data_IF_308998677034
#
_entry.id   IF_308998677034
#
_cell.length_a   1.000
_cell.length_b   1.000
_cell.length_c   1.000
_cell.angle_alpha   90.00
_cell.angle_beta   90.00
_cell.angle_gamma   90.00
#
_symmetry.space_group_name_H-M   'P 1'
#
loop_
_entity.id
_entity.type
_entity.pdbx_description
1 polymer ?
#
# COMPACT_ATOMS: atom_id res chain seq x y z
N UNK A 1 -29.69 0.20 -2.03
CA UNK A 1 -29.04 -1.38 -3.23
C UNK A 1 -27.81 -1.72 -2.60
N UNK A 2 -27.23 -0.66 -2.50
CA UNK A 2 -25.43 -0.90 -1.61
C UNK A 2 -25.27 -2.28 -1.04
N UNK A 3 -26.11 -2.60 0.19
CA UNK A 3 -25.76 -3.69 1.40
C UNK A 3 -25.96 -5.24 0.22
N UNK A 4 -26.89 -5.33 -1.18
CA UNK A 4 -27.08 -6.60 -1.41
C UNK A 4 -25.75 -7.03 -2.44
N UNK A 5 -25.31 -5.70 -3.08
CA UNK A 5 -24.29 -5.55 -3.83
C UNK A 5 -23.19 -6.14 -2.95
N UNK A 6 -22.70 -5.64 -1.37
CA UNK A 6 -21.68 -5.94 -1.07
C UNK A 6 -21.74 -7.35 -0.57
N UNK A 7 -23.13 -7.73 -0.01
CA UNK A 7 -23.13 -9.31 0.45
C UNK A 7 -22.78 -10.35 -0.89
N UNK A 8 -23.10 -9.82 -1.76
CA UNK A 8 -22.82 -11.08 -2.89
C UNK A 8 -21.53 -11.00 -3.52
N UNK A 9 -20.84 -9.73 -3.53
CA UNK A 9 -19.20 -9.67 -3.72
C UNK A 9 -18.42 -10.39 -2.77
N UNK A 10 -18.65 -10.38 -1.58
CA UNK A 10 -18.18 -11.07 -0.44
C UNK A 10 -18.41 -12.47 -0.31
N UNK A 11 -19.52 -13.11 -0.46
CA UNK A 11 -20.16 -14.28 -0.85
C UNK A 11 -19.01 -14.69 -2.39
N UNK A 12 -18.93 -14.19 -3.17
CA UNK A 12 -18.17 -14.71 -4.24
C UNK A 12 -16.68 -15.08 -4.20
N UNK A 13 -16.74 -13.87 -2.74
CA UNK A 13 -14.68 -13.98 -2.72
C UNK A 13 -14.91 -15.40 -1.69
N UNK A 14 -15.67 -15.44 -0.62
CA UNK A 14 -15.59 -16.67 -0.09
C UNK A 14 -15.69 -18.15 -0.89
N UNK A 15 -16.10 -18.09 -1.86
CA UNK A 15 -16.31 -18.96 -3.10
C UNK A 15 -15.08 -19.26 -3.77
N UNK A 16 -14.03 -18.26 -3.62
CA UNK A 16 -13.02 -17.98 -4.31
C UNK A 16 -13.07 -17.72 -5.66
N UNK A 17 -14.28 -17.04 -6.00
CA UNK A 17 -14.47 -16.66 -7.75
C UNK A 17 -14.29 -15.10 -7.41
N UNK A 18 -13.14 -14.44 -7.52
CA UNK A 18 -12.54 -13.24 -6.67
C UNK A 18 -12.41 -12.15 -8.41
N UNK A 19 -12.26 -12.93 -9.42
CA UNK A 19 -12.74 -12.32 -10.91
C UNK A 19 -14.15 -11.92 -11.39
N UNK A 20 -14.75 -13.01 -10.56
CA UNK A 20 -16.66 -12.67 -11.01
C UNK A 20 -16.89 -11.14 -10.20
N UNK A 21 -15.88 -11.39 -8.44
CA UNK A 21 -16.47 -10.08 -7.49
C UNK A 21 -15.99 -9.11 -8.16
N UNK A 22 -14.69 -9.24 -8.56
CA UNK A 22 -14.40 -7.49 -9.61
C UNK A 22 -15.55 -7.69 -10.75
N UNK A 23 -15.70 -7.98 -11.44
CA UNK A 23 -16.64 -8.07 -12.61
C UNK A 23 -18.21 -7.05 -11.86
N UNK A 24 -18.29 -7.78 -10.87
CA UNK A 24 -19.67 -7.20 -10.46
C UNK A 24 -19.31 -5.77 -9.54
N UNK A 25 -18.14 -5.70 -8.82
CA UNK A 25 -17.65 -4.40 -8.59
C UNK A 25 -17.28 -2.96 -9.97
N UNK A 26 -17.28 -3.65 -10.65
CA UNK A 26 -16.87 -3.46 -12.19
C UNK A 26 -18.31 -2.73 -12.76
N UNK A 27 -18.89 -3.67 -12.75
CA UNK A 27 -20.80 -3.44 -13.64
C UNK A 27 -21.45 -2.45 -12.38
N UNK A 28 -21.30 -2.51 -11.13
CA UNK A 28 -21.99 -1.68 -10.26
C UNK A 28 -21.32 -0.20 -9.81
N UNK A 29 -20.04 -0.40 -10.29
CA UNK A 29 -19.19 1.19 -10.53
C UNK A 29 -19.89 1.78 -11.24
N UNK A 30 -19.87 1.27 -12.23
CA UNK A 30 -20.41 2.43 -13.73
C UNK A 30 -21.61 2.88 -13.59
N UNK A 31 -22.46 2.19 -12.76
CA UNK A 31 -23.89 2.86 -12.75
C UNK A 31 -23.89 3.93 -11.63
N UNK A 32 -23.29 4.28 -10.73
CA UNK A 32 -23.14 5.48 -10.24
C UNK A 32 -22.61 6.70 -11.14
N UNK A 33 -23.30 7.52 -10.27
CA UNK A 33 -23.56 8.83 -11.38
C UNK A 33 -22.56 10.30 -10.25
N UNK A 34 -23.41 10.12 -9.23
CA UNK A 34 -23.16 11.01 -8.36
C UNK A 34 -22.05 10.77 -7.70
N UNK A 35 -21.24 12.47 -6.81
CA UNK A 35 -20.15 12.25 -6.27
C UNK A 35 -20.66 11.72 -4.58
N UNK A 36 -21.86 11.91 -4.31
CA UNK A 36 -22.33 11.14 -3.33
C UNK A 36 -22.21 9.55 -3.22
N UNK A 37 -23.01 9.01 -4.44
CA UNK A 37 -23.27 7.53 -4.47
C UNK A 37 -21.90 7.00 -4.55
N UNK A 38 -20.71 7.49 -5.20
CA UNK A 38 -19.47 6.89 -5.40
C UNK A 38 -18.84 7.32 -4.13
N UNK A 39 -19.22 7.99 -3.64
CA UNK A 39 -18.40 7.60 -2.20
C UNK A 39 -19.19 6.96 -1.26
N UNK A 40 -20.17 6.94 -1.38
CA UNK A 40 -20.76 5.88 -0.33
C UNK A 40 -20.87 4.58 -0.82
N UNK A 41 -20.79 4.13 -2.20
CA UNK A 41 -20.07 3.03 -2.81
C UNK A 41 -18.46 2.26 -2.13
N UNK A 42 -17.52 3.48 -2.21
CA UNK A 42 -16.26 3.40 -2.21
C UNK A 42 -16.13 2.95 -0.18
N UNK A 43 -17.20 3.92 0.72
CA UNK A 43 -17.30 3.19 1.80
C UNK A 43 -17.74 2.13 1.87
N UNK A 44 -18.42 1.52 1.19
CA UNK A 44 -19.40 0.43 1.10
C UNK A 44 -18.13 -0.78 0.53
N UNK A 45 -16.96 -0.99 -0.15
CA UNK A 45 -15.84 -1.56 -0.60
C UNK A 45 -14.84 -1.37 0.50
N UNK A 46 -14.80 -0.53 0.87
CA UNK A 46 -13.75 -0.26 2.04
C UNK A 46 -14.05 -1.36 3.03
N UNK A 47 -15.34 -1.31 3.54
CA UNK A 47 -15.61 -2.14 4.75
C UNK A 47 -15.31 -3.46 4.09
N UNK A 48 -15.61 -3.84 3.17
CA UNK A 48 -15.45 -5.55 3.08
C UNK A 48 -13.42 -5.90 2.21
N UNK A 49 -12.99 -5.08 2.92
CA UNK A 49 -11.80 -5.04 2.63
C UNK A 49 -11.13 -4.80 0.60
N UNK A 50 -12.15 -4.33 -0.07
CA UNK A 50 -12.00 -3.61 -1.24
C UNK A 50 -10.78 -2.68 -1.49
N UNK A 51 -9.73 -2.49 -0.53
CA UNK A 51 -9.23 -1.16 -0.90
C UNK A 51 -8.73 -0.71 -1.51
N UNK A 52 -7.98 -1.34 -2.75
CA UNK A 52 -8.00 -0.63 -4.48
C UNK A 52 -9.29 -0.45 -4.96
N UNK A 53 -9.96 -1.18 -4.96
CA UNK A 53 -11.78 -0.89 -5.57
C UNK A 53 -11.92 0.88 -4.89
N UNK A 54 -12.01 0.75 -3.88
CA UNK A 54 -12.66 1.72 -2.87
C UNK A 54 -12.18 2.83 -3.41
N UNK A 55 -10.56 3.03 -3.06
CA UNK A 55 -9.73 4.01 -3.41
C UNK A 55 -9.74 4.70 -4.54
N UNK A 56 -10.25 3.98 -5.79
CA UNK A 56 -10.58 4.09 -7.36
C UNK A 56 -11.62 4.65 -7.25
N UNK A 57 -12.77 4.18 -6.49
CA UNK A 57 -14.34 5.13 -6.76
C UNK A 57 -14.43 6.04 -5.51
N UNK A 58 -13.25 6.39 -4.66
CA UNK A 58 -12.97 7.50 -4.50
C UNK A 58 -12.71 8.89 -4.59
N UNK A 59 -11.43 8.49 -5.36
CA UNK A 59 -11.42 9.25 -6.67
C UNK A 59 -11.74 9.47 -7.89
N UNK A 60 -12.47 9.19 -7.86
CA UNK A 60 -14.04 9.11 -9.13
C UNK A 60 -14.90 10.51 -8.45
N UNK A 61 -15.31 10.07 -6.95
CA UNK A 61 -16.06 11.02 -5.88
C UNK A 61 -15.84 12.48 -5.91
N UNK A 62 -14.12 12.63 -5.80
CA UNK A 62 -13.54 14.06 -6.08
C UNK A 62 -13.76 14.49 -7.36
N UNK A 63 -13.99 13.82 -7.94
CA UNK A 63 -13.60 14.10 -9.81
C UNK A 63 -15.08 14.57 -10.23
N UNK A 64 -16.09 13.98 -9.46
CA UNK A 64 -17.78 14.09 -9.96
C UNK A 64 -18.20 15.40 -8.85
N UNK A 65 -18.08 15.77 -8.15
CA UNK A 65 -18.51 17.35 -7.60
C UNK A 65 -17.96 17.38 -5.78
N UNK A 66 -18.69 18.03 -5.03
CA UNK A 66 -18.74 18.14 -3.64
C UNK A 66 -18.78 17.07 -3.24
N UNK A 67 -17.60 16.44 -2.08
CA UNK A 67 -18.52 15.66 -1.38
C UNK A 67 -17.86 15.50 0.00
N UNK A 68 -17.70 14.81 0.83
CA UNK A 68 -16.71 14.57 2.60
C UNK A 68 -15.55 14.38 1.64
N UNK A 69 -14.36 15.56 1.32
CA UNK A 69 -12.88 15.00 0.95
C UNK A 69 -12.39 14.52 1.79
N UNK A 70 -12.71 15.08 3.31
CA UNK A 70 -11.63 14.19 4.24
C UNK A 70 -11.56 12.31 4.10
N UNK A 71 -13.21 11.85 4.38
CA UNK A 71 -13.70 10.32 4.09
C UNK A 71 -12.73 9.89 2.97
N UNK A 72 -13.13 10.87 1.67
CA UNK A 72 -12.41 10.17 0.72
C UNK A 72 -11.43 10.13 0.17
N UNK A 73 -10.06 10.79 0.98
CA UNK A 73 -8.57 10.75 1.60
C UNK A 73 -8.20 9.35 2.25
N UNK A 74 -9.01 9.52 3.66
CA UNK A 74 -9.28 8.31 4.05
C UNK A 74 -9.14 6.80 3.18
N UNK A 75 -10.09 6.93 2.32
CA UNK A 75 -10.29 5.55 1.91
C UNK A 75 -8.89 5.52 0.62
N UNK A 76 -8.86 6.77 0.14
CA UNK A 76 -7.86 6.75 -0.85
C UNK A 76 -6.14 6.06 -0.43
N UNK A 77 -6.23 6.45 0.92
CA UNK A 77 -4.83 6.55 1.65
C UNK A 77 -4.98 5.40 3.12
N UNK A 78 -5.40 4.35 2.80
CA UNK A 78 -6.19 3.31 3.69
C UNK A 78 -4.57 3.09 4.45
N UNK A 79 -4.83 2.70 5.90
CA UNK A 79 -3.66 1.93 6.21
C UNK A 79 -4.56 0.25 6.95
N UNK A 80 -4.63 -0.60 6.74
CA UNK A 80 -4.75 -1.92 6.95
C UNK A 80 -3.48 -2.95 7.40
N UNK A 81 -4.12 -3.61 8.36
CA UNK A 81 -3.20 -4.62 9.40
C UNK A 81 -2.39 -3.61 9.92
N UNK A 82 -2.79 -2.69 10.32
CA UNK A 82 -1.81 -1.27 11.39
C UNK A 82 -1.08 -1.56 12.41
N UNK A 83 -1.55 -2.92 13.21
CA UNK A 83 -0.44 -3.38 14.16
C UNK A 83 0.77 -3.66 13.80
N UNK A 84 0.30 -4.88 12.58
CA UNK A 84 1.62 -5.83 12.35
C UNK A 84 2.52 -4.81 11.50
N UNK A 85 1.71 -3.65 10.56
CA UNK A 85 2.78 -2.81 10.11
C UNK A 85 3.55 -2.00 10.64
N UNK A 86 3.13 -1.36 11.93
CA UNK A 86 3.45 -0.79 13.03
C UNK A 86 4.30 -1.40 14.21
N UNK A 87 4.35 -2.88 14.03
CA UNK A 87 5.50 -3.86 14.49
C UNK A 87 6.61 -4.00 13.77
N UNK A 88 6.23 -4.38 12.72
CA UNK A 88 7.58 -4.79 11.65
C UNK A 88 8.35 -3.37 11.29
N UNK A 89 7.68 -2.16 11.20
CA UNK A 89 8.10 -0.65 11.21
C UNK A 89 9.23 -0.43 12.33
N UNK A 90 8.53 -0.67 13.14
CA UNK A 90 9.24 -0.47 14.39
C UNK A 90 10.60 -1.50 15.20
N UNK A 91 10.55 -2.52 14.77
CA UNK A 91 11.33 -3.86 14.58
C UNK A 91 12.58 -3.25 13.61
N UNK A 92 12.17 -2.48 12.43
CA UNK A 92 13.53 -2.55 11.23
C UNK A 92 14.09 -1.24 11.45
N UNK A 93 13.35 0.05 12.04
CA UNK A 93 13.79 1.34 12.66
C UNK A 93 13.15 1.75 11.06
N UNK A 94 12.05 1.42 10.75
CA UNK A 94 11.52 2.05 9.10
C UNK A 94 10.22 3.92 9.55
N UNK A 95 10.25 4.06 8.82
CA UNK A 95 9.43 5.26 8.96
C UNK A 95 8.01 4.44 8.06
N UNK A 96 7.15 4.39 9.23
CA UNK A 96 5.48 3.72 9.18
C UNK A 96 5.18 4.44 7.80
N UNK A 97 5.00 5.93 7.68
CA UNK A 97 4.33 6.33 6.29
C UNK A 97 4.71 6.10 4.74
N UNK A 98 6.25 5.94 5.52
CA UNK A 98 7.14 5.42 4.32
C UNK A 98 6.74 4.21 3.61
N UNK A 99 6.77 2.84 4.85
CA UNK A 99 6.17 1.94 4.44
C UNK A 99 5.10 1.99 3.91
N UNK A 100 3.70 2.31 4.74
CA UNK A 100 2.40 2.69 4.08
C UNK A 100 2.20 3.10 2.44
N UNK A 101 3.12 4.32 2.42
CA UNK A 101 3.26 5.05 0.87
C UNK A 101 3.51 3.85 -0.25
N UNK A 102 4.29 2.80 0.48
CA UNK A 102 4.82 1.99 -0.58
C UNK A 102 4.02 1.13 -0.35
N UNK A 103 3.38 0.42 0.30
CA UNK A 103 2.54 -0.57 0.13
C UNK A 103 1.35 -0.27 -0.73
N UNK A 104 1.01 1.01 -0.55
CA UNK A 104 0.12 2.01 -1.43
C UNK A 104 0.08 1.67 -3.17
N UNK A 105 1.45 2.09 -3.05
CA UNK A 105 1.92 1.93 -4.25
C UNK A 105 2.29 0.45 -5.43
N UNK A 106 2.62 -0.21 -4.41
CA UNK A 106 2.49 -1.79 -4.56
C UNK A 106 1.21 -2.62 -4.91
N UNK A 107 0.07 -2.48 -3.98
CA UNK A 107 -0.76 -2.58 -3.95
C UNK A 107 -2.17 -2.51 -3.68
N UNK A 108 -2.22 -1.18 -2.70
CA UNK A 108 -3.21 -0.53 -2.50
C UNK A 108 -3.70 -1.00 -1.13
N UNK A 109 -2.54 -2.28 -0.51
CA UNK A 109 -2.85 -3.17 0.68
C UNK A 109 -3.69 -4.14 0.06
N UNK A 110 -3.63 -4.49 -0.93
CA UNK A 110 -4.53 -5.95 -1.62
C UNK A 110 -3.70 -7.04 -1.57
N UNK A 111 -3.94 -7.91 -0.78
CA UNK A 111 -2.52 -9.01 -0.30
C UNK A 111 -3.01 -10.30 -1.18
N UNK A 112 -3.87 -9.99 -2.39
CA UNK A 112 -4.19 -11.29 -3.31
C UNK A 112 -3.52 -10.20 -4.51
N UNK A 113 -3.12 -9.10 -4.09
CA UNK A 113 -1.88 -8.16 -5.78
C UNK A 113 -1.05 -9.31 -6.41
N UNK A 114 -1.36 -9.64 -7.80
CA UNK A 114 -0.22 -10.37 -8.70
C UNK A 114 0.13 -9.28 -9.71
N UNK A 115 1.48 -9.18 -9.84
CA UNK A 115 1.83 -8.08 -11.16
C UNK A 115 2.25 -9.05 -11.93
N UNK A 116 2.20 -8.57 -13.20
CA UNK A 116 2.84 -9.02 -14.49
C UNK A 116 4.11 -9.85 -14.17
N UNK A 117 5.04 -9.31 -13.22
CA UNK A 117 6.20 -10.33 -13.04
C UNK A 117 6.34 -10.90 -12.17
N UNK A 118 4.45 -11.20 -11.58
CA UNK A 118 4.66 -12.82 -10.54
C UNK A 118 4.77 -12.01 -9.17
N UNK A 119 5.34 -11.03 -9.14
CA UNK A 119 5.21 -10.28 -7.46
C UNK A 119 4.07 -10.38 -6.80
N UNK A 120 3.86 -10.54 -5.58
CA UNK A 120 2.93 -11.81 -4.79
C UNK A 120 2.58 -10.10 -3.58
N UNK A 121 1.19 -10.30 -3.00
CA UNK A 121 1.00 -9.90 -1.85
C UNK A 121 0.96 -8.00 -1.78
N UNK A 122 0.85 -7.87 -0.52
CA UNK A 122 0.76 -6.16 0.16
C UNK A 122 1.89 -5.35 -0.36
N UNK A 123 2.94 -6.06 -0.13
CA UNK A 123 4.29 -5.37 -0.47
C UNK A 123 4.77 -5.68 -1.56
N UNK A 124 4.05 -6.36 -2.82
CA UNK A 124 4.62 -7.35 -4.17
C UNK A 124 6.22 -7.97 -4.09
N UNK A 125 6.15 -8.33 -2.86
CA UNK A 125 7.58 -9.47 -3.35
C UNK A 125 7.70 -10.26 -3.71
N UNK A 126 8.92 -10.65 -4.55
CA UNK A 126 9.07 -11.42 -5.81
C UNK A 126 9.24 -13.05 -4.92
N UNK A 127 8.80 -13.78 -5.27
CA UNK A 127 8.88 -15.42 -4.85
C UNK A 127 9.94 -15.66 -4.89
N UNK A 128 11.43 -15.26 -5.57
CA UNK A 128 12.84 -15.28 -5.35
C UNK A 128 13.55 -15.14 -4.01
N UNK A 129 12.95 -13.52 -4.19
CA UNK A 129 13.56 -12.49 -3.20
C UNK A 129 12.87 -13.56 -1.55
N UNK A 130 11.62 -13.37 -1.62
CA UNK A 130 10.53 -14.06 -0.41
C UNK A 130 11.46 -15.56 0.10
N UNK A 131 11.85 -16.27 -0.66
CA UNK A 131 12.68 -17.29 -0.68
C UNK A 131 14.14 -17.11 -0.16
N UNK A 132 14.51 -15.84 -0.82
CA UNK A 132 15.91 -15.52 -0.43
C UNK A 132 15.93 -15.17 1.22
N UNK A 133 14.68 -13.98 1.76
CA UNK A 133 14.84 -13.49 2.45
C UNK A 133 14.48 -14.91 3.49
N UNK A 134 13.27 -15.53 3.27
CA UNK A 134 12.63 -16.95 4.39
C UNK A 134 13.75 -17.52 5.33
N UNK A 135 14.92 -17.98 4.36
CA UNK A 135 16.29 -18.45 4.18
C UNK A 135 16.84 -17.52 5.62
N UNK A 136 17.33 -16.61 5.31
CA UNK A 136 17.59 -15.69 6.02
C UNK A 136 17.40 -15.66 7.64
N UNK A 137 15.95 -15.51 7.67
CA UNK A 137 15.15 -15.37 8.77
C UNK A 137 15.21 -16.77 9.28
N UNK A 138 15.66 -18.42 8.77
CA UNK A 138 15.50 -19.37 9.24
C UNK A 138 13.87 -19.88 9.53
N UNK A 139 13.07 -19.44 8.47
CA UNK A 139 11.87 -19.84 8.65
C UNK A 139 11.90 -21.53 7.86
N UNK A 140 11.25 -22.86 8.51
CA UNK A 140 11.40 -23.83 8.66
C UNK A 140 10.66 -24.37 7.49
N UNK A 141 9.70 -23.60 7.09
CA UNK A 141 9.06 -23.47 5.80
C UNK A 141 8.61 -22.38 4.70
N UNK A 142 8.91 -22.45 3.27
CA UNK A 142 8.81 -21.85 2.50
C UNK A 142 8.34 -22.37 1.36
N UNK A 143 6.62 -21.26 0.93
CA UNK A 143 5.88 -21.07 -0.08
C UNK A 143 5.52 -19.81 -0.44
N UNK A 144 5.56 -19.93 -1.67
CA UNK A 144 5.71 -18.77 -2.36
C UNK A 144 4.09 -18.05 -2.25
N UNK A 145 3.04 -19.20 -2.07
CA UNK A 145 1.16 -18.65 -1.58
C UNK A 145 1.55 -17.84 -0.25
N UNK A 146 2.61 -18.00 0.93
CA UNK A 146 2.42 -17.50 2.14
C UNK A 146 2.56 -15.83 1.85
N UNK A 147 3.03 -15.21 0.77
CA UNK A 147 3.30 -13.80 0.20
C UNK A 147 1.96 -13.03 0.17
N UNK A 148 0.60 -14.03 0.04
CA UNK A 148 -0.76 -13.55 0.33
C UNK A 148 -0.82 -13.02 1.32
N UNK A 149 -0.39 -13.90 2.24
CA UNK A 149 -1.12 -13.65 4.22
C UNK A 149 -0.27 -11.94 4.28
N UNK A 150 -1.24 -11.06 4.64
CA UNK A 150 -0.47 -9.89 5.32
C UNK A 150 -0.02 -9.75 6.44
N UNK A 151 0.35 -10.72 7.17
CA UNK A 151 1.65 -10.50 7.74
C UNK A 151 3.37 -11.29 7.44
N UNK A 152 3.29 -12.16 6.76
CA UNK A 152 4.05 -12.77 6.46
C UNK A 152 4.74 -11.49 4.94
N UNK A 153 3.70 -10.80 4.30
CA UNK A 153 4.01 -9.89 3.18
C UNK A 153 4.53 -8.63 3.87
N UNK A 154 4.46 -8.58 4.66
CA UNK A 154 4.65 -7.39 5.95
C UNK A 154 5.95 -7.79 6.55
N UNK A 155 6.21 -9.09 7.02
CA UNK A 155 7.45 -9.37 7.70
C UNK A 155 8.51 -8.79 6.62
N UNK A 156 8.01 -10.30 5.68
CA UNK A 156 9.65 -10.05 4.60
C UNK A 156 9.49 -8.99 3.72
N UNK A 157 8.51 -7.95 3.36
CA UNK A 157 8.52 -6.79 2.81
C UNK A 157 9.27 -5.93 3.59
N UNK A 158 9.23 -5.67 5.20
CA UNK A 158 9.96 -4.82 5.55
C UNK A 158 11.25 -4.89 5.77
N UNK A 159 11.59 -6.50 6.35
CA UNK A 159 12.68 -7.36 6.01
C UNK A 159 13.73 -6.50 5.04
N UNK A 160 13.05 -6.81 3.85
CA UNK A 160 13.28 -6.28 2.16
C UNK A 160 13.46 -5.51 2.54
N UNK A 161 13.08 -4.08 2.91
CA UNK A 161 13.07 -2.77 2.95
C UNK A 161 14.15 -2.31 3.64
N UNK A 162 14.62 -2.88 4.98
CA UNK A 162 15.88 -2.75 5.71
C UNK A 162 16.60 -2.78 5.14
N UNK A 163 16.78 -4.09 4.63
CA UNK A 163 18.43 -4.51 3.84
C UNK A 163 18.22 -3.54 2.70
N UNK A 164 17.51 -2.87 2.09
CA UNK A 164 18.20 -2.27 1.48
C UNK A 164 18.22 -0.78 2.15
N UNK A 165 17.89 -0.20 2.70
CA UNK A 165 18.37 1.03 3.98
C UNK A 165 19.65 0.67 4.17
N UNK A 166 19.64 -0.33 4.61
CA UNK A 166 21.14 -0.84 5.34
C UNK A 166 22.27 -0.30 4.42
N UNK A 167 21.87 -0.80 2.59
CA UNK A 167 22.60 -0.77 1.64
C UNK A 167 23.07 1.16 1.00
N UNK A 168 22.04 1.65 0.92
CA UNK A 168 21.67 2.50 -0.17
C UNK A 168 21.61 4.12 0.74
N UNK A 169 21.36 3.67 2.34
CA UNK A 169 20.65 4.62 3.35
C UNK A 169 19.64 6.28 2.83
N UNK A 170 20.21 6.44 1.49
CA UNK A 170 18.71 7.40 0.59
C UNK A 170 17.26 7.11 0.20
N UNK A 171 16.79 7.50 1.08
CA UNK A 171 14.91 6.82 0.28
C UNK A 171 14.52 6.55 -1.01
N UNK A 172 15.35 7.82 -1.71
CA UNK A 172 15.09 7.52 -3.69
C UNK A 172 15.44 6.41 -3.81
N UNK A 173 17.04 6.27 -3.63
CA UNK A 173 17.89 5.19 -3.95
C UNK A 173 17.13 3.91 -3.50
N UNK A 174 16.42 3.66 -2.37
CA UNK A 174 16.26 2.27 -1.61
C UNK A 174 14.91 2.05 -2.53
N UNK A 175 13.72 3.03 -2.82
CA UNK A 175 12.87 3.26 -3.71
C UNK A 175 13.36 2.48 -5.01
N UNK A 176 14.44 3.43 -5.65
CA UNK A 176 14.70 2.34 -7.34
C UNK A 176 15.20 0.97 -6.86
N UNK A 177 15.99 1.42 -6.30
CA UNK A 177 15.95 -0.65 -5.94
C UNK A 177 15.17 -1.44 -5.62
N UNK A 178 14.21 -1.31 -4.89
CA UNK A 178 13.10 -2.12 -4.86
C UNK A 178 11.90 -2.54 -6.06
N UNK A 179 12.34 -1.48 -6.51
CA UNK A 179 11.10 -1.63 -8.17
C UNK A 179 12.33 -2.24 -8.68
N UNK A 180 13.32 -1.45 -9.27
CA UNK A 180 14.13 -1.84 -10.21
C UNK A 180 15.15 -3.09 -10.19
N UNK A 181 15.72 -2.96 -8.62
CA UNK A 181 16.27 -4.10 -8.44
C UNK A 181 17.68 -3.49 -8.10
N UNK A 182 18.35 -4.00 -6.92
CA UNK A 182 19.57 -3.18 -5.95
C UNK A 182 20.66 -2.88 -7.00
N UNK A 183 20.90 -4.37 -7.86
CA UNK A 183 21.89 -4.44 -8.94
C UNK A 183 22.42 -3.15 -9.52
N UNK A 184 21.35 -2.39 -10.21
CA UNK A 184 21.59 -1.31 -10.84
C UNK A 184 21.83 0.05 -10.59
N UNK A 185 21.68 0.12 -9.02
CA UNK A 185 21.60 1.50 -8.50
C UNK A 185 22.76 2.07 -8.66
N UNK A 186 24.30 0.32 -8.35
CA UNK A 186 25.44 1.78 -8.89
C UNK A 186 25.91 2.46 -9.65
N UNK A 187 25.40 1.37 -11.25
CA UNK A 187 25.55 2.51 -12.18
C UNK A 187 24.98 3.62 -12.44
N UNK A 188 24.09 3.52 -11.59
CA UNK A 188 22.92 5.05 -11.86
C UNK A 188 23.86 6.19 -10.91
N UNK A 189 24.26 5.79 -9.60
CA UNK A 189 24.92 6.72 -8.70
C UNK A 189 26.41 7.40 -9.68
N UNK A 190 26.87 6.48 -10.70
CA UNK A 190 28.07 7.05 -11.26
C UNK A 190 27.82 8.34 -12.34
N UNK A 191 26.66 8.65 -11.97
CA UNK A 191 26.04 9.57 -13.32
C UNK A 191 26.44 11.16 -12.35
N UNK A 192 26.76 11.89 -13.39
CA UNK A 192 26.89 13.54 -12.45
C UNK A 192 26.31 14.20 -11.60
N UNK A 193 26.04 14.51 -10.54
CA UNK A 193 25.15 15.34 -9.74
C UNK A 193 24.11 13.94 -9.47
N UNK A 194 24.47 12.64 -9.14
CA UNK A 194 23.39 12.21 -8.16
C UNK A 194 23.43 12.19 -6.91
N UNK A 195 24.42 12.54 -6.32
CA UNK A 195 24.52 13.06 -4.67
C UNK A 195 23.20 13.91 -4.21
N UNK A 196 22.75 14.75 -5.21
CA UNK A 196 21.30 15.57 -5.39
C UNK A 196 20.06 14.55 -5.41
N UNK A 197 19.19 14.16 -4.55
CA UNK A 197 18.44 13.35 -4.91
C UNK A 197 17.20 13.91 -5.76
N UNK A 198 16.82 15.09 -5.84
CA UNK A 198 16.10 15.65 -7.01
C UNK A 198 16.53 14.99 -8.63
N UNK A 199 18.17 15.10 -8.68
CA UNK A 199 19.13 14.67 -9.76
C UNK A 199 19.20 13.65 -9.38
N UNK A 200 19.33 12.13 -8.64
CA UNK A 200 18.93 10.84 -8.88
C UNK A 200 17.60 10.34 -9.34
N UNK A 201 16.51 11.04 -8.99
CA UNK A 201 15.23 10.61 -9.27
C UNK A 201 15.48 10.99 -10.99
N UNK A 202 15.87 11.93 -11.53
CA UNK A 202 15.43 12.52 -12.83
C UNK A 202 16.53 11.75 -13.64
N UNK A 203 17.06 11.72 -13.24
CA UNK A 203 18.55 10.59 -13.77
C UNK A 203 18.05 9.07 -13.65
N UNK A 204 17.32 8.73 -12.82
CA UNK A 204 16.72 7.34 -13.10
C UNK A 204 16.44 6.75 -14.88
N UNK A 205 16.93 5.46 -15.72
CA UNK A 205 17.03 5.66 -16.87
C UNK A 205 15.67 4.91 -16.87
N UNK A 206 14.49 4.17 -16.79
CA UNK A 206 13.45 3.58 -16.65
C UNK A 206 12.67 4.56 -15.99
N UNK A 207 11.82 4.79 -17.09
CA UNK A 207 10.70 5.91 -16.24
C UNK A 207 9.33 4.93 -15.62
N UNK A 208 9.28 3.89 -15.60
CA UNK A 208 8.24 3.53 -14.59
C UNK A 208 8.91 3.81 -13.56
N UNK A 209 10.20 3.32 -13.39
CA UNK A 209 10.75 2.91 -11.82
C UNK A 209 11.26 5.04 -10.95
N UNK A 210 11.08 5.47 -12.14
CA UNK A 210 11.49 6.92 -11.53
C UNK A 210 9.90 7.92 -11.32
N UNK A 211 9.23 7.15 -12.01
CA UNK A 211 7.75 7.80 -11.67
C UNK A 211 7.22 7.01 -10.25
N UNK A 212 7.47 5.50 -10.21
CA UNK A 212 7.43 4.74 -8.66
C UNK A 212 7.93 5.67 -7.78
N UNK A 213 9.49 5.90 -7.51
CA UNK A 213 10.08 6.99 -6.78
C UNK A 213 9.06 7.79 -6.30
N UNK A 214 8.93 8.78 -7.03
CA UNK A 214 7.88 10.13 -6.71
C UNK A 214 6.43 10.03 -6.22
N UNK A 215 6.01 8.47 -6.85
CA UNK A 215 4.82 8.30 -6.29
C UNK A 215 4.80 8.17 -4.80
N UNK A 216 5.99 7.24 -4.23
CA UNK A 216 5.62 6.44 -3.24
C UNK A 216 6.15 7.78 -2.32
N UNK A 217 7.23 7.95 -2.51
CA UNK A 217 7.75 9.44 -1.56
C UNK A 217 6.52 10.54 -1.29
N UNK A 218 5.43 11.16 -2.51
CA UNK A 218 4.46 11.73 -2.00
C UNK A 218 3.37 10.99 -1.28
N UNK A 219 3.48 9.38 -1.70
CA UNK A 219 1.99 8.94 -0.88
C UNK A 219 2.52 8.74 0.65
N UNK A 220 4.02 8.70 0.95
CA UNK A 220 4.40 8.57 2.45
C UNK A 220 4.17 10.28 2.91
N UNK A 221 4.41 11.13 2.29
CA UNK A 221 4.26 12.28 2.80
C UNK A 221 2.50 12.92 2.74
N UNK A 222 1.85 11.91 2.13
CA UNK A 222 -0.08 12.08 2.60
C UNK A 222 0.54 11.13 4.27
N UNK A 223 1.09 10.22 3.89
CA UNK A 223 0.71 9.24 5.19
C UNK A 223 1.12 10.09 6.09
N UNK A 224 2.31 10.69 6.29
CA UNK A 224 2.52 11.56 7.72
C UNK A 224 1.56 12.38 7.66
N UNK A 225 0.99 13.36 7.19
CA UNK A 225 0.01 14.38 7.69
C UNK A 225 -1.60 14.00 7.63
N UNK A 226 -1.89 12.49 7.19
CA UNK A 226 -2.94 12.02 7.77
C UNK A 226 -3.20 11.07 8.88
N UNK A 227 -1.58 10.78 9.15
CA UNK A 227 -1.77 9.72 10.39
C UNK A 227 -1.08 10.28 11.66
N UNK A 228 -1.41 9.88 12.36
CA UNK A 228 -0.23 9.62 13.73
C UNK A 228 -0.08 9.01 14.32
N UNK A 229 1.40 8.41 14.08
CA UNK A 229 2.14 7.64 14.02
C UNK A 229 2.84 6.68 15.31
N UNK A 230 1.67 7.75 16.55
CA UNK A 230 2.41 7.21 17.55
C UNK A 230 1.95 5.81 18.61
N UNK A 231 2.61 4.84 19.40
CA UNK A 231 2.17 3.81 19.35
C UNK A 231 1.11 3.59 20.35
N UNK A 232 0.11 4.64 20.80
CA UNK A 232 -0.41 4.69 21.48
C UNK A 232 -2.05 4.34 20.78
N UNK A 233 -1.88 5.40 19.60
CA UNK A 233 -3.11 5.71 18.39
C UNK A 233 -3.46 4.05 17.89
N UNK A 234 -2.50 3.21 17.14
CA UNK A 234 -2.32 2.17 16.40
C UNK A 234 -2.19 1.15 17.38
N UNK A 235 -2.56 1.04 18.55
CA UNK A 235 -3.40 -0.30 19.51
C UNK A 235 -5.02 -0.13 19.51
N UNK A 236 -5.19 1.11 19.31
CA UNK A 236 -6.73 1.16 19.38
C UNK A 236 -7.35 1.19 18.17
N UNK A 237 -6.52 0.87 16.77
CA UNK A 237 -7.43 0.49 15.63
C UNK A 237 -7.53 -0.93 15.31
N UNK A 238 -7.43 -1.90 16.74
CA UNK A 238 -8.12 -3.08 16.63
C UNK A 238 -9.75 -3.12 16.17
N UNK A 239 -10.18 -1.89 16.61
CA UNK A 239 -11.90 -2.02 16.04
C UNK A 239 -12.05 -2.27 14.76
N UNK A 240 -13.03 -3.11 14.44
CA UNK A 240 -13.62 -3.54 12.86
C UNK A 240 -14.64 -2.38 12.87
N UNK A 241 -15.12 -1.72 13.98
CA UNK A 241 -16.11 -0.74 13.48
C UNK A 241 -15.51 0.95 12.85
N UNK A 242 -14.35 0.73 13.04
CA UNK A 242 -14.03 2.32 12.61
C UNK A 242 -13.79 2.40 10.86
N UNK A 243 -14.74 3.12 10.56
CA UNK A 243 -14.96 4.03 9.00
C UNK A 243 -14.74 5.18 9.67
N UNK A 244 -13.10 5.87 9.35
CA UNK A 244 -12.61 6.61 9.96
C UNK A 244 -12.94 7.56 10.92
N UNK A 245 -12.02 7.93 12.32
CA UNK A 245 -12.27 8.89 12.92
C UNK A 245 -12.65 10.21 12.98
N UNK A 246 -13.73 10.74 13.13
CA UNK A 246 -14.45 11.88 13.47
C UNK A 246 -13.49 12.62 14.60
N UNK A 247 -12.12 13.28 14.19
CA UNK A 247 -11.72 14.49 14.74
C UNK A 247 -10.02 13.80 15.02
N UNK A 248 -9.31 13.45 14.23
CA UNK A 248 -7.72 12.98 14.76
C UNK A 248 -7.22 14.52 15.00
N UNK A 249 -6.66 14.84 15.74
CA UNK A 249 -5.64 16.28 16.04
C UNK A 249 -4.34 15.60 15.24
N UNK A 250 -3.89 15.91 14.45
CA UNK A 250 -2.51 15.79 14.22
C UNK A 250 -1.88 17.01 15.35
N UNK A 251 -0.92 15.95 16.50
CA UNK A 251 0.01 16.36 17.17
C UNK A 251 1.19 15.58 16.92
N UNK A 252 2.43 16.50 17.02
CA UNK A 252 3.71 16.22 16.21
C UNK A 252 4.25 15.44 17.72
N UNK A 253 5.13 14.55 17.34
CA UNK A 253 5.90 14.00 18.26
C UNK A 253 7.18 14.77 17.72
N UNK A 254 7.51 15.09 18.98
CA UNK A 254 8.69 16.22 19.43
C UNK A 254 10.20 14.91 19.34
#
# INVERSE_FOLDING_TARGET
MGLRFVRRVQLLEICGMGQEANWEVDGWSADLQTATELLDGARALAAVGRAAAAARMARRALGAGPVDSVTAYYIIYPVLHADVLAHEAETHRLDPAFSSGLIRQESTFDPEAVSGAGARGMMQVMPEVGRGLSRRLRWPLWDAVLLFQPDVSLELGHYHLANLFDRYKEGEQVLAAYNAGGAKIPGWLQRPGTEDAEVFIERIPFAETRDYVRMVLRNAEFYRRMYDWSCEELADARSPDRVAPTGVRVRRCG
#
